data_IF_884352948196
#
_entry.id   IF_884352948196
#
_cell.length_a   1.000
_cell.length_b   1.000
_cell.length_c   1.000
_cell.angle_alpha   90.00
_cell.angle_beta   90.00
_cell.angle_gamma   90.00
#
_symmetry.space_group_name_H-M   'P 1'
#
loop_
_entity.id
_entity.type
_entity.pdbx_description
1 polymer ?
#
# COMPACT_ATOMS: atom_id res chain seq x y z
N UNK A 1 9.09 3.44 8.27
CA UNK A 1 9.02 3.80 7.29
C UNK A 1 8.45 3.76 6.02
N UNK A 2 8.01 4.84 5.29
CA UNK A 2 7.22 4.65 4.05
C UNK A 2 8.14 5.00 2.68
N UNK A 3 8.57 4.36 1.46
CA UNK A 3 8.98 4.65 0.54
C UNK A 3 8.22 4.32 -0.63
N UNK A 4 8.08 5.63 -1.79
CA UNK A 4 7.46 5.53 -2.87
C UNK A 4 8.50 5.59 -3.76
N UNK A 5 8.98 4.79 -4.51
CA UNK A 5 9.78 4.73 -6.17
C UNK A 5 8.72 4.73 -7.33
N UNK A 6 8.50 6.51 -7.32
CA UNK A 6 7.69 6.78 -8.56
C UNK A 6 7.91 5.89 -9.91
N UNK A 7 9.62 6.02 -10.56
CA UNK A 7 9.86 5.36 -11.40
C UNK A 7 9.24 4.09 -11.80
N UNK A 8 9.34 3.25 -10.78
CA UNK A 8 9.34 1.57 -10.20
C UNK A 8 7.65 1.71 -9.78
N UNK A 9 6.97 2.64 -9.59
CA UNK A 9 5.57 2.58 -9.11
C UNK A 9 5.44 1.87 -8.08
N UNK A 10 6.33 1.77 -7.33
CA UNK A 10 6.29 0.81 -5.97
C UNK A 10 6.35 1.43 -4.59
N UNK A 11 5.48 1.27 -3.80
CA UNK A 11 5.18 1.24 -2.45
C UNK A 11 5.87 0.22 -1.40
N UNK A 12 7.13 0.65 -0.39
CA UNK A 12 7.45 -0.24 0.40
C UNK A 12 7.19 0.82 1.46
N UNK A 13 6.74 -0.52 2.53
CA UNK A 13 6.76 0.25 3.85
C UNK A 13 7.39 -1.01 5.00
N UNK A 14 8.01 -0.37 5.55
CA UNK A 14 8.68 -1.52 6.66
C UNK A 14 9.33 -0.69 7.66
N UNK A 15 9.41 -1.81 8.94
CA UNK A 15 9.78 -1.17 10.42
C UNK A 15 10.94 -0.75 10.58
N UNK A 16 11.46 0.74 10.73
CA UNK A 16 13.02 1.21 11.35
C UNK A 16 13.50 0.57 12.44
N UNK A 17 12.76 1.19 13.27
CA UNK A 17 12.90 0.57 14.99
C UNK A 17 11.95 -0.03 15.73
N UNK A 18 11.91 -1.32 16.26
CA UNK A 18 11.32 -1.53 16.37
C UNK A 18 11.35 -2.13 18.07
N UNK A 19 11.08 -0.53 18.88
CA UNK A 19 11.27 -0.77 19.68
C UNK A 19 10.09 -0.75 20.72
N UNK A 20 9.02 -1.14 19.59
CA UNK A 20 7.46 -1.44 21.01
C UNK A 20 6.93 -2.84 20.08
N UNK A 21 7.04 -3.84 20.44
CA UNK A 21 6.79 -5.34 19.96
C UNK A 21 5.52 -5.51 20.18
N UNK A 22 4.65 -5.38 21.38
CA UNK A 22 3.38 -4.71 21.10
C UNK A 22 2.50 -4.58 20.37
N UNK A 23 2.82 -3.19 20.38
CA UNK A 23 2.08 -2.14 19.24
C UNK A 23 2.10 -2.46 17.77
N UNK A 24 3.66 -3.04 17.89
CA UNK A 24 3.86 -3.37 15.95
C UNK A 24 2.80 -4.50 15.45
N UNK A 25 2.96 -5.79 16.41
CA UNK A 25 1.63 -6.68 16.39
C UNK A 25 0.04 -6.05 16.49
N UNK A 26 0.29 -5.83 16.79
CA UNK A 26 -1.88 -5.43 17.35
C UNK A 26 -2.50 -4.19 16.71
N UNK A 27 -1.79 -2.93 15.95
CA UNK A 27 -1.43 -2.25 15.09
C UNK A 27 -1.83 -2.39 13.55
N UNK A 28 -3.05 -2.23 13.19
CA UNK A 28 -2.94 -2.59 11.84
C UNK A 28 -3.71 -1.53 10.60
N UNK A 29 -2.54 -1.29 9.95
CA UNK A 29 -2.81 -0.13 8.41
C UNK A 29 -3.59 -0.96 7.40
N UNK A 30 -4.73 0.06 7.51
CA UNK A 30 -6.41 -0.42 6.91
C UNK A 30 -6.34 -0.01 5.51
N UNK A 31 -6.04 1.39 5.68
CA UNK A 31 -6.03 2.18 4.27
C UNK A 31 -4.73 2.63 3.62
N UNK A 32 -4.71 2.44 2.37
CA UNK A 32 -3.48 3.64 1.85
C UNK A 32 -3.93 4.30 1.00
N UNK A 33 -3.95 6.14 0.54
CA UNK A 33 -4.38 6.51 -0.44
C UNK A 33 -2.87 7.31 -1.22
N UNK A 34 -2.67 6.82 -2.24
CA UNK A 34 -1.58 7.46 -3.07
C UNK A 34 -2.44 8.81 -4.33
N UNK A 35 -1.86 9.74 -3.99
CA UNK A 35 -2.45 11.10 -4.69
C UNK A 35 -1.41 11.00 -5.92
N UNK A 36 -1.70 11.86 -7.00
CA UNK A 36 -0.92 12.19 -8.25
C UNK A 36 -0.30 11.20 -8.99
N UNK A 37 -1.01 9.67 -9.12
CA UNK A 37 -0.38 8.85 -10.00
C UNK A 37 -0.97 9.24 -11.51
N UNK A 38 -0.06 9.25 -12.41
CA UNK A 38 -0.31 10.05 -13.36
C UNK A 38 -0.43 8.71 -14.48
N UNK A 39 -0.74 7.82 -14.20
CA UNK A 39 -1.25 6.17 -14.49
C UNK A 39 -2.57 5.64 -13.91
N UNK A 40 -3.53 4.88 -14.53
CA UNK A 40 -4.08 4.48 -13.90
C UNK A 40 -3.27 2.70 -13.84
N UNK A 41 -3.04 2.29 -12.10
CA UNK A 41 -2.82 0.82 -12.52
C UNK A 41 -4.20 -0.29 -12.89
N UNK A 42 -3.88 -1.12 -13.57
CA UNK A 42 -4.47 -2.48 -14.15
C UNK A 42 -4.29 -3.40 -13.24
N UNK A 43 -3.51 -2.92 -12.29
CA UNK A 43 -3.30 -4.60 -11.00
C UNK A 43 -2.67 -3.57 -10.00
N UNK A 44 -2.37 -4.19 -8.88
CA UNK A 44 -1.95 -3.72 -7.30
C UNK A 44 -1.82 -5.05 -6.68
N UNK A 45 -0.37 -5.43 -6.65
CA UNK A 45 0.22 -6.31 -6.03
C UNK A 45 1.02 -6.18 -4.86
N UNK A 46 0.13 -6.84 -3.83
CA UNK A 46 0.91 -6.93 -2.27
C UNK A 46 1.44 -8.15 -1.75
N UNK A 47 2.96 -8.08 -1.64
CA UNK A 47 3.87 -8.86 -1.34
C UNK A 47 3.65 -9.89 -2.52
N UNK A 48 3.61 -9.72 -3.71
CA UNK A 48 3.09 -11.20 -5.02
C UNK A 48 2.01 -11.41 -5.25
N UNK A 49 0.98 -11.13 -4.23
CA UNK A 49 -0.56 -11.11 -4.06
C UNK A 49 -1.22 -9.92 -4.68
N UNK A 50 -2.41 -10.61 -5.92
CA UNK A 50 -3.18 -9.63 -6.34
C UNK A 50 -4.12 -9.13 -5.56
N UNK A 51 -4.28 -7.76 -5.14
CA UNK A 51 -5.28 -7.23 -4.44
C UNK A 51 -6.91 -6.80 -5.51
N UNK A 52 -7.70 -7.33 -5.30
CA UNK A 52 -8.88 -7.38 -6.16
C UNK A 52 -9.70 -5.77 -6.21
N UNK A 53 -9.56 -5.76 -7.64
CA UNK A 53 -10.45 -4.17 -7.36
C UNK A 53 -11.43 -4.61 -7.46
N UNK A 54 -12.38 -2.67 -6.73
CA UNK A 54 -13.29 -2.54 -6.35
C UNK A 54 -13.93 -3.10 -4.58
N UNK A 55 -13.07 -3.80 -4.23
CA UNK A 55 -13.41 -4.00 -2.54
C UNK A 55 -11.86 -3.71 -2.56
N UNK A 56 -10.86 -3.76 -2.71
CA UNK A 56 -9.60 -4.01 -1.75
C UNK A 56 -8.48 -2.40 -2.26
N UNK A 57 -9.28 -2.07 -3.93
CA UNK A 57 -8.54 -0.80 -4.19
C UNK A 57 -9.35 -0.14 -5.44
N UNK A 58 -9.34 0.93 -5.88
CA UNK A 58 -10.09 1.75 -7.04
C UNK A 58 -8.97 2.74 -6.88
N UNK A 59 -9.26 3.29 -8.39
CA UNK A 59 -8.53 4.45 -8.78
C UNK A 59 -9.77 5.30 -9.68
N UNK A 60 -9.32 6.54 -9.45
CA UNK A 60 -10.64 7.89 -9.62
C UNK A 60 -9.65 8.84 -10.62
N UNK A 61 -9.59 8.48 -11.83
CA UNK A 61 -8.83 9.17 -13.39
C UNK A 61 -9.02 10.21 -13.09
N UNK A 62 -10.14 10.82 -12.41
CA UNK A 62 -10.58 12.37 -12.83
C UNK A 62 -9.41 13.09 -11.57
N UNK A 63 -9.45 12.42 -10.49
CA UNK A 63 -9.01 12.94 -9.67
C UNK A 63 -7.15 12.65 -9.34
N UNK A 64 -6.89 11.46 -10.24
CA UNK A 64 -5.22 10.76 -10.03
C UNK A 64 -5.64 10.44 -8.40
N UNK A 65 -6.14 9.45 -7.89
CA UNK A 65 -6.05 8.45 -6.72
C UNK A 65 -6.21 7.50 -6.99
N UNK A 66 -5.07 6.85 -6.20
CA UNK A 66 -5.69 5.20 -5.84
C UNK A 66 -5.64 5.03 -4.43
N UNK A 67 -6.91 4.68 -4.11
CA UNK A 67 -7.11 4.56 -2.41
C UNK A 67 -7.53 2.38 -2.55
N UNK A 68 -6.20 2.11 -1.58
CA UNK A 68 -6.71 1.01 -0.95
C UNK A 68 -6.95 0.76 0.12
N UNK A 69 -7.80 -0.03 0.44
CA UNK A 69 -8.43 -0.30 1.75
C UNK A 69 -8.94 -1.88 1.94
N UNK A 70 -9.45 -1.74 3.39
CA UNK A 70 -9.26 -3.62 4.00
C UNK A 70 -7.99 -4.06 3.74
N UNK A 71 -6.61 -3.24 3.93
CA UNK A 71 -5.44 -4.10 4.03
C UNK A 71 -4.70 -4.97 4.84
N UNK A 72 -5.45 -4.97 6.35
CA UNK A 72 -5.18 -5.41 7.47
C UNK A 72 -4.01 -5.49 7.69
N UNK A 73 -2.21 -4.57 7.21
CA UNK A 73 -1.27 -4.96 7.07
C UNK A 73 -0.87 -4.49 8.74
N UNK A 74 -0.01 -5.15 9.17
CA UNK A 74 1.08 -5.63 10.37
C UNK A 74 2.05 -4.80 10.10
N UNK A 75 1.94 -3.57 10.85
CA UNK A 75 3.08 -2.93 10.46
C UNK A 75 4.26 -2.92 11.26
N UNK A 76 4.36 -4.19 11.78
CA UNK A 76 5.85 -5.06 11.90
C UNK A 76 6.49 -5.65 11.14
N UNK A 77 5.67 -5.67 9.94
CA UNK A 77 6.24 -6.30 8.83
C UNK A 77 6.69 -5.64 7.00
N UNK A 78 7.64 -5.97 6.73
CA UNK A 78 7.70 -5.33 5.12
C UNK A 78 6.08 -5.55 4.50
N UNK A 79 5.89 -4.62 3.74
CA UNK A 79 5.01 -4.90 2.82
C UNK A 79 5.88 -4.19 1.74
N UNK A 80 5.28 -4.56 0.47
CA UNK A 80 5.74 -4.24 -1.24
C UNK A 80 4.40 -4.47 -1.27
N UNK A 81 4.05 -2.74 -2.34
CA UNK A 81 3.20 -3.00 -3.38
C UNK A 81 3.75 -2.47 -4.46
N UNK A 82 3.38 -3.38 -5.59
CA UNK A 82 3.56 -2.64 -6.62
C UNK A 82 2.26 -2.29 -7.63
N UNK A 83 2.67 -1.28 -8.30
CA UNK A 83 1.23 -1.26 -9.41
C UNK A 83 1.32 -1.16 -10.73
N UNK A 84 0.84 -1.76 -11.28
CA UNK A 84 1.25 -2.39 -12.77
C UNK A 84 0.37 -1.63 -13.92
#
# INVERSE_FOLDING_TARGET
>A
YFIFNYNSQRLTIEPWTYNYPQMGNDIKLEDITIYGMDKAPTKVMWNGQDLIMSTQWTFDSTKNILRMTKLELNVAKIHKFNFV
#
